data_IF_713838099599
#
_entry.id   IF_713838099599
#
_cell.length_a   1.000
_cell.length_b   1.000
_cell.length_c   1.000
_cell.angle_alpha   90.00
_cell.angle_beta   90.00
_cell.angle_gamma   90.00
#
_symmetry.space_group_name_H-M   'P 1'
#
loop_
_entity.id
_entity.type
_entity.pdbx_description
1 polymer ?
#
# COMPACT_ATOMS: atom_id res chain seq x y z
N UNK A 1 -9.43 26.33 24.21
CA UNK A 1 -9.99 25.52 23.14
C UNK A 1 -8.94 25.86 21.78
N UNK A 2 -9.20 24.91 21.31
CA UNK A 2 -8.62 24.31 19.81
C UNK A 2 -9.61 24.50 18.56
N UNK A 3 -8.75 25.31 17.35
CA UNK A 3 -9.45 25.14 16.28
C UNK A 3 -9.76 23.85 15.61
N UNK A 4 -8.27 23.32 15.56
CA UNK A 4 -8.78 21.27 15.39
C UNK A 4 -7.81 20.34 16.59
N UNK A 5 -8.85 19.32 16.50
CA UNK A 5 -8.31 18.48 17.08
C UNK A 5 -7.91 17.08 16.02
N UNK A 6 -7.00 16.20 16.22
CA UNK A 6 -7.01 15.20 15.00
C UNK A 6 -6.06 13.93 15.80
N UNK A 7 -7.27 13.24 15.86
CA UNK A 7 -6.73 12.15 16.74
C UNK A 7 -6.02 10.76 15.40
N UNK A 8 -5.36 10.38 16.07
CA UNK A 8 -4.58 9.35 15.68
C UNK A 8 -3.09 10.32 14.79
N UNK A 9 -1.51 10.17 14.44
CA UNK A 9 -0.44 10.46 14.04
C UNK A 9 0.21 9.50 13.18
N UNK A 10 -0.77 8.97 12.23
CA UNK A 10 -0.57 8.47 11.14
C UNK A 10 -0.13 9.44 10.14
N UNK A 11 -0.03 9.11 8.70
CA UNK A 11 0.25 9.44 7.86
C UNK A 11 -1.17 10.42 7.22
N UNK A 12 -1.75 10.23 7.10
CA UNK A 12 -2.79 11.59 7.05
C UNK A 12 -3.33 12.22 8.35
N UNK A 13 -2.72 12.03 9.44
CA UNK A 13 -3.59 12.78 10.93
C UNK A 13 -2.09 13.61 11.08
N UNK A 14 -0.82 13.63 11.05
CA UNK A 14 0.45 14.16 11.20
C UNK A 14 0.20 15.36 10.04
N UNK A 15 -0.03 15.10 8.64
CA UNK A 15 -0.76 15.82 7.50
C UNK A 15 -1.54 16.80 7.86
N UNK A 16 -2.53 16.30 8.49
CA UNK A 16 -3.60 17.35 8.47
C UNK A 16 -2.78 18.06 9.97
N UNK A 17 -2.77 17.98 10.86
CA UNK A 17 -2.12 18.57 12.06
C UNK A 17 -0.79 19.94 11.04
N UNK A 18 -0.47 19.27 10.50
CA UNK A 18 0.76 20.24 9.55
C UNK A 18 0.18 21.37 8.70
N UNK A 19 -0.61 20.77 7.90
CA UNK A 19 -1.53 21.64 6.95
C UNK A 19 -2.42 22.42 7.64
N UNK A 20 -3.63 22.07 8.70
CA UNK A 20 -3.97 22.69 9.94
C UNK A 20 -3.07 24.13 10.16
N UNK A 21 -2.40 24.01 10.68
CA UNK A 21 -1.67 25.04 11.81
C UNK A 21 -1.01 25.84 10.52
N UNK A 22 -0.54 25.54 9.29
CA UNK A 22 0.03 26.55 8.19
C UNK A 22 -1.36 27.03 7.60
N UNK A 23 -2.49 27.18 7.64
CA UNK A 23 -3.34 27.49 7.74
C UNK A 23 -4.25 28.54 8.83
N UNK A 24 -3.28 28.09 10.35
CA UNK A 24 -3.26 29.67 11.12
C UNK A 24 -4.20 29.09 12.17
N UNK A 25 -4.45 27.59 12.14
CA UNK A 25 -5.13 27.39 13.15
C UNK A 25 -4.59 26.43 14.00
N UNK A 26 -4.98 26.65 15.69
CA UNK A 26 -5.17 25.79 16.84
C UNK A 26 -4.89 24.84 16.99
N UNK A 27 -3.70 23.74 16.36
CA UNK A 27 -4.11 22.50 16.15
C UNK A 27 -3.46 21.63 17.70
N UNK A 28 -4.51 20.61 18.08
CA UNK A 28 -4.02 19.53 19.13
C UNK A 28 -4.11 18.43 18.03
N UNK A 29 -2.82 17.19 18.08
CA UNK A 29 -2.99 15.89 17.64
C UNK A 29 -2.59 15.64 19.02
N UNK A 30 -3.58 14.09 19.32
CA UNK A 30 -3.36 12.86 19.75
C UNK A 30 -2.70 12.13 19.16
N UNK A 31 -1.90 11.38 19.82
CA UNK A 31 -1.35 9.91 19.65
C UNK A 31 -1.09 9.30 20.59
N UNK A 32 -1.16 8.01 20.73
CA UNK A 32 -0.79 7.11 22.14
C UNK A 32 0.34 6.22 21.76
N UNK A 33 0.69 6.17 20.65
CA UNK A 33 1.98 5.12 20.32
C UNK A 33 2.95 6.53 19.89
N UNK A 34 4.30 6.13 18.75
CA UNK A 34 5.36 7.13 18.03
C UNK A 34 3.97 7.38 16.90
N UNK A 35 5.10 8.49 16.44
CA UNK A 35 4.10 9.90 15.31
C UNK A 35 4.75 8.56 14.32
N UNK A 36 3.91 9.01 13.21
CA UNK A 36 4.36 8.08 11.52
C UNK A 36 3.04 7.03 11.44
N UNK A 37 2.48 6.95 12.25
CA UNK A 37 1.89 5.58 13.03
C UNK A 37 1.83 4.36 12.06
N UNK A 38 0.90 3.33 11.57
CA UNK A 38 1.45 2.18 11.40
C UNK A 38 2.46 2.58 9.81
N UNK A 39 2.24 2.89 9.17
CA UNK A 39 3.06 3.19 7.83
C UNK A 39 4.33 3.41 8.15
N UNK A 40 4.65 4.32 9.15
CA UNK A 40 6.13 4.28 9.64
C UNK A 40 6.73 3.78 10.74
N UNK A 41 6.35 3.31 11.40
CA UNK A 41 6.73 2.45 12.66
C UNK A 41 6.71 0.88 12.26
N UNK A 42 5.62 0.50 11.70
CA UNK A 42 5.30 -1.01 11.45
C UNK A 42 4.95 -1.64 10.03
N UNK A 43 5.32 -0.98 9.12
CA UNK A 43 4.13 -0.95 7.46
C UNK A 43 4.91 -0.52 6.71
N UNK A 44 4.97 0.13 5.87
CA UNK A 44 5.53 0.76 4.34
C UNK A 44 6.83 0.82 4.52
N UNK A 45 8.03 1.88 5.79
CA UNK A 45 8.99 2.50 5.83
C UNK A 45 9.85 0.66 6.52
N UNK A 46 9.50 0.00 6.89
CA UNK A 46 9.90 -1.38 7.39
C UNK A 46 10.32 -2.11 6.30
N UNK A 47 9.12 -2.42 5.90
CA UNK A 47 8.91 -3.32 4.69
C UNK A 47 9.93 -3.19 3.57
N UNK A 48 10.05 -1.54 3.26
CA UNK A 48 10.64 -0.93 1.94
C UNK A 48 11.82 -1.25 2.55
N UNK A 49 12.66 -1.07 3.87
CA UNK A 49 13.76 -1.29 3.97
C UNK A 49 14.54 -2.78 3.84
N UNK A 50 13.69 -3.90 4.33
CA UNK A 50 13.57 -5.79 3.81
C UNK A 50 13.44 -5.15 2.62
N UNK A 51 12.47 -5.23 1.58
CA UNK A 51 12.60 -4.98 0.15
C UNK A 51 14.15 -4.56 -0.22
N UNK A 52 14.09 -3.74 -0.26
CA UNK A 52 15.83 -3.14 -0.43
C UNK A 52 16.90 -4.14 -0.46
N UNK A 53 17.11 -4.11 0.67
CA UNK A 53 18.51 -5.24 0.81
C UNK A 53 18.33 -6.62 0.21
N UNK A 54 16.61 -7.05 0.51
CA UNK A 54 16.78 -8.57 -0.52
C UNK A 54 17.10 -8.39 -1.67
N UNK A 55 16.82 -7.37 -2.01
CA UNK A 55 16.48 -7.02 -3.67
C UNK A 55 18.00 -6.70 -3.92
N UNK A 56 18.46 -6.43 -3.57
CA UNK A 56 20.47 -5.75 -3.54
C UNK A 56 20.94 -7.44 -3.34
N UNK A 57 20.61 -8.10 -2.56
CA UNK A 57 21.13 -9.67 -2.13
C UNK A 57 20.87 -10.23 -3.63
N UNK A 58 19.36 -10.48 -3.90
CA UNK A 58 19.11 -11.25 -4.81
C UNK A 58 19.95 -10.75 -6.78
N UNK A 59 19.92 -9.25 -6.90
CA UNK A 59 20.40 -8.84 -7.98
C UNK A 59 22.28 -9.16 -7.68
N UNK A 60 22.66 -9.27 -7.19
CA UNK A 60 24.21 -9.49 -6.92
C UNK A 60 24.01 -11.18 -7.20
N UNK A 61 23.06 -12.49 -6.29
CA UNK A 61 23.42 -13.13 -6.73
C UNK A 61 22.70 -13.98 -7.91
N UNK A 62 22.26 -13.16 -9.25
CA UNK A 62 21.77 -13.45 -10.30
C UNK A 62 22.65 -12.58 -11.21
N UNK A 63 23.50 -11.63 -10.74
CA UNK A 63 24.65 -11.22 -11.93
C UNK A 63 25.16 -11.97 -12.24
N UNK A 64 25.46 -12.12 -14.10
CA UNK A 64 26.75 -13.25 -15.05
C UNK A 64 27.55 -12.14 -14.86
N UNK A 65 27.98 -10.78 -14.38
CA UNK A 65 29.56 -10.57 -14.25
C UNK A 65 29.88 -10.28 -12.86
N UNK A 66 29.76 -10.53 -11.74
CA UNK A 66 29.79 -10.76 -10.32
C UNK A 66 30.47 -12.07 -9.62
N UNK A 67 31.58 -12.41 -9.59
CA UNK A 67 32.21 -13.40 -8.97
C UNK A 67 31.97 -13.69 -7.69
N UNK A 68 31.76 -14.88 -6.95
CA UNK A 68 31.82 -14.62 -5.50
C UNK A 68 30.20 -14.29 -4.96
N UNK A 69 29.12 -14.02 -5.87
CA UNK A 69 28.30 -13.70 -5.27
C UNK A 69 26.89 -15.29 -4.42
N UNK A 70 27.21 -16.15 -4.99
CA UNK A 70 26.87 -17.52 -3.98
C UNK A 70 26.52 -17.64 -2.79
N UNK A 71 27.79 -16.99 -2.23
CA UNK A 71 28.08 -17.41 -0.63
C UNK A 71 27.53 -16.18 0.01
N UNK A 72 27.38 -14.87 -0.34
CA UNK A 72 26.57 -14.01 0.33
C UNK A 72 25.23 -14.33 0.90
N UNK A 73 25.31 -13.51 2.37
CA UNK A 73 24.02 -13.74 2.86
C UNK A 73 23.49 -12.29 3.84
N UNK A 74 22.58 -12.56 4.17
CA UNK A 74 22.05 -11.24 5.09
C UNK A 74 22.28 -11.20 6.45
N UNK A 75 22.88 -10.33 7.32
CA UNK A 75 23.06 -10.51 8.71
C UNK A 75 21.19 -9.75 8.74
N UNK A 76 21.18 -10.95 9.42
CA UNK A 76 19.19 -10.25 9.81
C UNK A 76 19.62 -9.34 10.70
N UNK A 77 20.20 -9.60 11.94
CA UNK A 77 20.71 -8.56 12.89
C UNK A 77 20.96 -6.96 12.63
N UNK A 78 21.99 -7.27 11.40
CA UNK A 78 22.18 -5.38 10.85
C UNK A 78 21.08 -5.37 10.18
N UNK A 79 20.50 -5.92 8.88
CA UNK A 79 19.02 -5.75 8.43
C UNK A 79 18.06 -4.98 9.25
N UNK A 80 17.86 -6.06 10.99
CA UNK A 80 16.77 -5.17 12.16
C UNK A 80 17.60 -3.74 12.36
N UNK A 81 18.36 -3.73 12.82
CA UNK A 81 19.15 -2.98 12.92
C UNK A 81 19.51 -1.57 12.80
N UNK A 82 19.88 -1.84 10.85
CA UNK A 82 19.38 -0.70 9.67
C UNK A 82 17.75 0.01 9.75
N UNK A 83 17.13 -0.93 9.91
CA UNK A 83 15.36 -0.65 9.77
C UNK A 83 14.83 -0.19 11.19
N UNK A 84 15.95 -0.27 12.08
CA UNK A 84 15.48 0.64 13.04
C UNK A 84 15.79 1.92 13.19
N UNK A 85 16.94 2.33 12.78
CA UNK A 85 17.81 3.49 12.40
C UNK A 85 16.90 4.39 11.84
N UNK A 86 16.42 3.70 10.61
CA UNK A 86 15.46 4.62 9.34
C UNK A 86 14.86 5.21 9.95
N UNK A 87 13.41 4.21 11.24
CA UNK A 87 12.51 4.13 11.43
C UNK A 87 12.83 5.38 12.39
N UNK A 88 13.51 5.63 13.41
CA UNK A 88 13.78 6.64 14.41
C UNK A 88 14.44 7.74 13.86
N UNK A 89 15.09 7.45 12.62
CA UNK A 89 15.52 8.75 12.10
C UNK A 89 14.11 9.92 11.46
N UNK A 90 13.10 8.74 11.13
CA UNK A 90 11.63 9.32 10.54
C UNK A 90 10.86 10.05 11.06
N UNK A 91 10.90 9.13 12.60
CA UNK A 91 9.77 9.22 13.54
C UNK A 91 9.98 10.61 14.36
N UNK A 92 11.74 10.79 14.29
CA UNK A 92 12.67 12.17 14.80
C UNK A 92 11.93 13.28 14.18
N UNK A 93 11.69 12.91 12.61
CA UNK A 93 12.05 14.15 11.59
C UNK A 93 10.30 14.30 11.73
N UNK A 94 9.10 13.50 12.34
CA UNK A 94 8.20 13.97 12.48
C UNK A 94 7.77 15.05 13.56
N UNK A 95 8.35 14.37 14.34
CA UNK A 95 8.27 15.38 15.70
C UNK A 95 9.14 16.35 15.42
N UNK A 96 10.04 16.46 15.03
CA UNK A 96 10.73 18.00 14.45
C UNK A 96 9.86 19.04 13.22
N UNK A 97 9.30 18.33 12.64
CA UNK A 97 8.55 19.07 11.74
C UNK A 97 7.24 19.46 12.49
N UNK A 98 6.34 18.87 13.35
CA UNK A 98 5.19 19.16 13.91
C UNK A 98 5.77 20.60 14.91
N UNK A 99 6.35 20.28 15.71
CA UNK A 99 7.17 21.08 16.47
C UNK A 99 7.67 22.83 16.06
N UNK A 100 7.84 22.57 14.58
CA UNK A 100 7.94 24.17 13.93
C UNK A 100 6.96 24.51 13.61
N UNK A 101 5.91 23.82 13.40
CA UNK A 101 4.67 24.33 13.21
C UNK A 101 3.92 24.71 14.01
N UNK A 102 4.24 24.66 14.87
CA UNK A 102 3.75 25.24 16.39
C UNK A 102 2.51 24.09 16.82
N UNK A 103 2.38 22.70 16.74
CA UNK A 103 1.63 22.24 16.69
C UNK A 103 1.45 21.29 18.00
N UNK A 104 0.58 21.39 19.27
CA UNK A 104 0.75 20.62 19.73
C UNK A 104 0.69 19.23 19.75
N UNK A 105 1.09 18.60 20.70
CA UNK A 105 1.18 16.59 20.20
C UNK A 105 0.71 16.83 21.83
N UNK A 106 -0.18 15.70 21.80
CA UNK A 106 -0.64 15.05 23.63
C UNK A 106 -0.60 13.46 23.37
N UNK A 107 0.68 12.79 23.91
CA UNK A 107 0.71 11.58 24.00
C UNK A 107 -0.49 10.81 24.79
N UNK A 108 -1.31 10.28 24.07
CA UNK A 108 -2.25 9.28 24.89
C UNK A 108 -3.84 8.66 23.87
N UNK A 109 -4.54 8.13 24.47
CA UNK A 109 -5.40 8.02 23.89
C UNK A 109 -6.62 8.81 23.42
N UNK A 110 -7.16 9.48 22.25
CA UNK A 110 -7.66 9.92 22.46
C UNK A 110 -9.03 9.75 22.04
N UNK A 111 -10.58 10.12 22.66
CA UNK A 111 -11.73 9.84 22.67
C UNK A 111 -12.34 10.27 21.63
N UNK A 112 -13.61 10.33 21.47
CA UNK A 112 -14.62 11.48 20.83
C UNK A 112 -15.53 11.28 21.93
N UNK A 113 -15.94 12.10 22.40
CA UNK A 113 -16.74 12.19 23.22
C UNK A 113 -18.73 12.94 23.35
N UNK A 114 -18.48 13.84 22.18
CA UNK A 114 -19.33 14.57 20.99
C UNK A 114 -18.10 15.56 20.17
N UNK A 115 -18.88 16.09 18.94
CA UNK A 115 -18.38 16.32 17.92
C UNK A 115 -17.53 17.71 18.31
N UNK A 116 -17.18 18.45 19.26
CA UNK A 116 -16.39 19.07 19.69
C UNK A 116 -16.03 19.40 21.05
N UNK A 117 -15.63 17.68 21.24
CA UNK A 117 -15.33 17.57 22.78
C UNK A 117 -14.61 16.61 22.78
N UNK A 118 -12.93 16.13 23.02
CA UNK A 118 -12.12 14.99 23.22
C UNK A 118 -11.76 14.74 24.40
N UNK A 119 -11.57 13.50 25.16
CA UNK A 119 -11.51 12.96 25.98
C UNK A 119 -10.02 12.74 25.79
N UNK A 120 -8.72 12.56 26.36
CA UNK A 120 -7.36 12.05 26.49
C UNK A 120 -7.07 11.83 27.57
N UNK A 121 -7.22 10.22 27.56
CA UNK A 121 -6.45 9.56 28.43
C UNK A 121 -4.95 9.34 28.56
N UNK A 122 -4.10 9.70 28.98
CA UNK A 122 -2.91 9.10 29.79
C UNK A 122 -2.02 8.18 29.78
N UNK A 123 -0.92 7.67 29.81
CA UNK A 123 -0.77 6.59 29.87
C UNK A 123 -0.55 6.00 31.90
N UNK A 124 -0.27 7.17 32.41
CA UNK A 124 -0.55 7.33 34.21
C UNK A 124 -1.46 7.12 34.81
N UNK A 125 -2.77 7.19 34.08
CA UNK A 125 -4.48 6.78 34.27
C UNK A 125 -4.92 8.08 34.36
N UNK A 126 -4.33 9.29 34.16
CA UNK A 126 -4.79 10.66 33.98
C UNK A 126 -5.93 10.62 33.28
N UNK A 127 -6.72 11.80 33.13
CA UNK A 127 -7.51 11.84 31.78
C UNK A 127 -7.57 13.51 31.46
N UNK A 128 -7.51 14.13 30.76
CA UNK A 128 -7.99 15.46 30.08
C UNK A 128 -9.01 15.80 28.63
N UNK A 129 -9.88 16.51 29.10
CA UNK A 129 -11.11 17.10 28.37
C UNK A 129 -10.72 18.15 27.52
N UNK A 130 -10.65 18.25 26.30
CA UNK A 130 -10.41 19.48 25.31
C UNK A 130 -11.85 19.57 24.58
N UNK A 131 -11.83 20.82 24.33
CA UNK A 131 -12.93 21.41 22.84
C UNK A 131 -12.37 21.87 21.61
N UNK A 132 -12.92 21.42 21.14
CA UNK A 132 -11.99 21.99 19.47
C UNK A 132 -13.89 22.51 18.92
N UNK A 133 -13.54 23.49 17.56
CA UNK A 133 -14.57 23.67 16.30
C UNK A 133 -14.64 22.44 15.55
N UNK A 134 -13.44 21.86 15.09
CA UNK A 134 -13.65 20.93 14.37
C UNK A 134 -12.62 19.68 14.75
N UNK A 135 -12.77 18.61 14.53
CA UNK A 135 -12.41 17.31 14.60
C UNK A 135 -11.90 16.18 13.67
N UNK A 136 -10.61 15.75 13.36
CA UNK A 136 -10.25 14.98 12.08
C UNK A 136 -9.89 13.29 13.19
N UNK A 137 -10.70 12.48 12.40
CA UNK A 137 -10.50 10.85 13.31
C UNK A 137 -9.42 10.32 12.20
N UNK A 138 -8.68 9.82 12.60
CA UNK A 138 -7.43 9.59 11.61
C UNK A 138 -6.54 8.31 12.41
N UNK A 139 -7.54 7.90 13.12
CA UNK A 139 -7.04 6.49 13.85
C UNK A 139 -6.58 4.79 13.29
N UNK A 140 -6.82 5.35 11.99
CA UNK A 140 -6.08 4.14 10.69
C UNK A 140 -6.83 2.80 11.19
N UNK A 141 -5.99 1.81 10.71
CA UNK A 141 -5.93 0.33 10.83
C UNK A 141 -4.99 -0.42 11.42
N UNK A 142 -5.63 -2.18 11.88
CA UNK A 142 -5.14 -3.09 12.31
C UNK A 142 -5.04 -4.09 11.28
N UNK A 143 -3.73 -5.07 11.30
CA UNK A 143 -3.96 -6.33 11.13
C UNK A 143 -5.88 -6.94 10.85
N UNK A 144 -6.46 -7.35 9.97
CA UNK A 144 -7.65 -8.10 10.19
C UNK A 144 -7.19 -9.47 11.08
N UNK A 145 -8.06 -9.16 12.21
CA UNK A 145 -8.14 -10.70 13.34
C UNK A 145 -9.45 -11.50 12.53
N UNK A 146 -8.08 -12.98 12.01
CA UNK A 146 -9.12 -14.19 12.10
C UNK A 146 -9.49 -15.02 13.35
N UNK A 147 -10.87 -15.51 13.54
CA UNK A 147 -11.32 -15.85 14.73
C UNK A 147 -11.07 -17.11 15.17
N UNK A 148 -10.50 -18.01 13.90
CA UNK A 148 -9.71 -19.25 14.25
C UNK A 148 -8.32 -19.35 14.47
N UNK A 149 -7.89 -18.16 14.54
CA UNK A 149 -6.42 -18.04 14.33
C UNK A 149 -5.67 -17.30 15.09
N UNK A 150 -5.04 -17.34 16.12
CA UNK A 150 -4.36 -16.66 16.94
C UNK A 150 -2.87 -16.22 16.70
N UNK A 151 -2.81 -15.26 16.84
CA UNK A 151 -0.88 -14.85 16.08
C UNK A 151 -0.44 -14.68 17.91
N UNK A 152 1.03 -15.60 17.56
CA UNK A 152 1.53 -16.05 19.09
C UNK A 152 2.88 -14.96 18.38
N UNK A 153 3.35 -14.71 17.68
CA UNK A 153 4.43 -13.95 17.48
C UNK A 153 5.66 -14.38 16.65
N UNK A 154 5.43 -15.84 17.07
CA UNK A 154 6.51 -16.87 16.40
C UNK A 154 6.03 -17.68 15.78
N UNK A 155 5.41 -18.56 15.50
CA UNK A 155 5.09 -19.48 14.94
C UNK A 155 4.37 -19.26 13.80
N UNK A 156 3.04 -18.58 14.31
CA UNK A 156 1.89 -17.49 13.69
C UNK A 156 1.97 -16.17 13.65
N UNK A 157 2.52 -15.34 12.68
CA UNK A 157 3.25 -14.22 12.73
C UNK A 157 2.39 -13.34 12.03
N UNK A 158 1.82 -11.87 12.62
CA UNK A 158 1.55 -10.83 11.46
C UNK A 158 3.06 -10.12 11.32
N UNK A 159 2.45 -9.12 10.43
CA UNK A 159 3.91 -8.31 9.57
C UNK A 159 4.36 -7.57 10.85
N UNK A 160 3.95 -6.95 11.86
CA UNK A 160 4.60 -6.55 13.12
C UNK A 160 5.40 -7.25 14.04
N UNK A 161 5.22 -8.64 13.56
CA UNK A 161 6.66 -9.69 13.88
C UNK A 161 7.01 -9.79 13.47
N UNK A 162 6.92 -10.31 11.96
CA UNK A 162 7.88 -10.79 10.65
C UNK A 162 8.75 -9.95 10.82
N UNK A 163 8.84 -8.24 10.92
CA UNK A 163 9.46 -7.17 10.51
C UNK A 163 11.06 -7.38 11.73
N UNK A 164 10.75 -8.18 12.75
CA UNK A 164 11.35 -7.88 13.73
C UNK A 164 12.11 -9.32 14.63
N UNK A 165 11.94 -10.49 13.55
CA UNK A 165 11.91 -11.45 13.65
C UNK A 165 13.77 -11.78 13.47
N UNK A 166 14.24 -13.10 14.47
CA UNK A 166 16.20 -12.56 14.06
C UNK A 166 16.61 -13.56 13.11
N UNK A 167 15.55 -14.88 13.16
CA UNK A 167 15.93 -16.08 12.05
C UNK A 167 14.69 -15.90 10.70
N UNK A 168 15.63 -16.61 9.46
CA UNK A 168 15.10 -16.48 8.29
C UNK A 168 14.08 -18.34 8.44
N UNK A 169 12.71 -18.73 8.62
CA UNK A 169 11.85 -19.71 8.16
C UNK A 169 12.59 -20.51 6.71
N UNK A 170 12.99 -22.07 7.26
CA UNK A 170 13.00 -22.40 5.84
C UNK A 170 12.16 -22.57 4.53
N UNK A 171 10.75 -22.71 5.91
CA UNK A 171 9.43 -22.27 4.70
C UNK A 171 8.55 -21.83 5.64
N UNK A 172 7.24 -20.77 4.78
CA UNK A 172 6.38 -20.26 5.30
C UNK A 172 5.42 -20.22 4.59
N UNK A 173 4.16 -20.25 4.95
CA UNK A 173 2.67 -19.81 4.40
C UNK A 173 2.60 -18.91 4.49
N UNK A 174 2.00 -17.94 3.64
CA UNK A 174 1.34 -16.36 3.89
C UNK A 174 -0.45 -16.68 3.55
N UNK A 175 -1.07 -16.46 4.46
CA UNK A 175 -2.32 -16.20 4.50
C UNK A 175 -2.48 -14.78 3.41
N UNK A 176 -3.07 -14.82 2.15
CA UNK A 176 -3.47 -13.64 1.94
C UNK A 176 -2.19 -13.22 0.54
N UNK A 177 -3.41 -13.07 -0.50
CA UNK A 177 -2.45 -12.76 -2.37
C UNK A 177 -2.59 -11.16 -2.14
N UNK A 178 -3.13 -10.60 -1.49
CA UNK A 178 -2.96 -8.93 -1.49
C UNK A 178 -1.36 -8.60 -1.81
N UNK A 179 -1.50 -6.96 -1.17
CA UNK A 179 0.09 -6.24 -1.92
C UNK A 179 1.01 -7.17 -0.85
N UNK A 180 0.30 -6.80 0.77
CA UNK A 180 1.32 -7.00 2.10
C UNK A 180 1.67 -8.61 1.76
N UNK A 181 0.71 -9.37 1.34
CA UNK A 181 1.09 -11.21 0.86
C UNK A 181 2.56 -11.04 -0.30
N UNK A 182 2.36 -10.42 -0.80
CA UNK A 182 3.02 -10.01 -1.80
C UNK A 182 4.76 -9.63 -2.00
N UNK A 183 4.82 -8.61 -1.21
CA UNK A 183 6.13 -7.83 -0.74
C UNK A 183 6.44 -8.83 0.27
N UNK A 184 5.76 -9.46 1.16
CA UNK A 184 6.42 -10.42 2.37
C UNK A 184 6.73 -11.68 1.69
N UNK A 185 6.02 -12.53 0.62
CA UNK A 185 6.51 -13.26 -0.30
C UNK A 185 7.35 -13.22 -1.09
N UNK A 186 7.85 -11.73 -1.71
CA UNK A 186 9.40 -11.52 -2.25
C UNK A 186 10.56 -11.32 -1.04
N UNK A 187 10.39 -10.52 -0.06
CA UNK A 187 11.33 -10.84 1.19
C UNK A 187 11.53 -11.96 1.46
N UNK A 188 10.52 -12.78 1.71
CA UNK A 188 11.13 -14.70 2.00
C UNK A 188 11.67 -15.25 1.04
N UNK A 189 11.50 -14.85 -0.59
CA UNK A 189 11.84 -15.53 -1.95
C UNK A 189 13.57 -15.07 -1.83
N UNK A 190 13.78 -13.77 -1.92
CA UNK A 190 15.03 -13.55 -1.69
C UNK A 190 15.71 -13.79 -0.61
N UNK A 191 15.64 -14.35 0.32
CA UNK A 191 16.27 -14.71 1.78
C UNK A 191 16.42 -16.32 1.30
N UNK A 192 15.95 -17.21 0.33
CA UNK A 192 16.05 -17.95 -0.09
C UNK A 192 14.87 -19.41 0.64
N UNK A 193 13.79 -19.00 1.38
CA UNK A 193 13.05 -19.45 2.12
C UNK A 193 12.12 -20.20 0.82
N UNK A 194 11.25 -21.34 1.65
CA UNK A 194 10.02 -21.85 0.22
C UNK A 194 8.60 -21.45 1.24
N UNK A 195 8.26 -20.70 0.14
CA UNK A 195 7.17 -20.12 0.10
C UNK A 195 5.89 -20.48 -0.64
N UNK A 196 4.58 -20.85 0.11
CA UNK A 196 3.29 -20.74 -0.16
C UNK A 196 2.42 -19.58 0.22
N UNK A 197 1.43 -19.44 -0.77
CA UNK A 197 0.42 -18.30 -0.79
C UNK A 197 -0.99 -19.07 -0.68
N UNK A 198 -1.74 -18.60 0.18
CA UNK A 198 -3.18 -19.25 0.37
C UNK A 198 -4.01 -17.71 0.39
N UNK A 199 -4.63 -18.24 -0.39
CA UNK A 199 -5.54 -16.42 -0.88
C UNK A 199 -6.92 -16.95 -0.87
N UNK A 200 -7.83 -16.44 -0.20
CA UNK A 200 -9.38 -16.64 -0.36
C UNK A 200 -10.19 -16.53 -1.63
N UNK A 201 -9.32 -15.06 -2.52
CA UNK A 201 -10.35 -14.59 -3.31
C UNK A 201 -9.56 -15.86 -4.53
N UNK A 202 -10.43 -15.57 -5.72
CA UNK A 202 -10.08 -16.06 -7.15
C UNK A 202 -8.95 -16.14 -7.89
N UNK A 203 -8.09 -14.64 -7.66
CA UNK A 203 -6.56 -14.54 -8.19
C UNK A 203 -5.85 -13.47 -6.82
N UNK A 204 -4.64 -13.64 -6.72
CA UNK A 204 -3.66 -12.45 -6.35
C UNK A 204 -3.76 -11.38 -6.72
N UNK A 205 -4.12 -10.29 -6.08
CA UNK A 205 -3.29 -8.85 -6.68
C UNK A 205 -4.65 -8.34 -7.29
N UNK A 206 -5.95 -8.70 -6.81
CA UNK A 206 -7.62 -8.82 -7.17
C UNK A 206 -7.92 -7.35 -8.09
N UNK A 207 -7.02 -6.26 -6.93
CA UNK A 207 -7.37 -4.89 -7.39
C UNK A 207 -6.70 -4.25 -8.48
N UNK A 208 -5.60 -5.51 -9.07
CA UNK A 208 -5.24 -5.11 -10.23
C UNK A 208 -5.08 -5.47 -11.49
N UNK A 209 -4.66 -4.82 -12.80
CA UNK A 209 -4.91 -5.58 -14.13
C UNK A 209 -4.10 -6.50 -14.36
N UNK A 210 -5.85 -7.53 -14.95
CA UNK A 210 -5.32 -8.92 -15.10
C UNK A 210 -4.18 -9.03 -15.67
N UNK A 211 -3.00 -8.67 -16.38
CA UNK A 211 -2.53 -8.96 -17.16
C UNK A 211 -1.10 -8.82 -16.38
N UNK A 212 -0.92 -7.94 -15.27
CA UNK A 212 -0.36 -7.86 -13.92
C UNK A 212 -0.31 -8.95 -13.15
N UNK A 213 -1.71 -9.10 -13.02
CA UNK A 213 -2.11 -10.62 -12.34
C UNK A 213 -0.97 -11.92 -12.71
N UNK A 214 -1.89 -12.12 -14.30
CA UNK A 214 -0.92 -13.15 -14.44
C UNK A 214 0.49 -13.19 -14.91
N UNK A 215 1.25 -11.98 -14.79
CA UNK A 215 2.23 -11.76 -14.92
C UNK A 215 3.54 -12.26 -13.51
N UNK A 216 2.70 -11.95 -12.67
CA UNK A 216 2.95 -11.93 -10.81
C UNK A 216 3.05 -13.21 -10.62
N UNK A 217 2.10 -14.17 -11.46
CA UNK A 217 1.79 -15.65 -10.94
C UNK A 217 2.78 -16.49 -11.43
N UNK A 218 3.29 -15.75 -12.83
CA UNK A 218 4.27 -16.54 -13.62
C UNK A 218 5.89 -16.24 -13.19
N UNK A 219 6.00 -15.19 -12.70
CA UNK A 219 7.27 -14.84 -11.85
C UNK A 219 7.01 -15.57 -10.66
N UNK A 220 5.98 -16.01 -9.64
CA UNK A 220 6.32 -16.37 -8.70
C UNK A 220 6.23 -17.90 -8.38
N UNK A 221 5.44 -18.41 -9.38
CA UNK A 221 6.10 -19.91 -10.23
C UNK A 221 7.35 -20.23 -10.74
N UNK A 222 8.10 -18.83 -11.64
CA UNK A 222 9.65 -19.38 -11.46
C UNK A 222 10.69 -19.67 -10.37
N UNK A 223 10.19 -18.44 -9.37
CA UNK A 223 10.91 -18.56 -7.82
C UNK A 223 10.13 -19.81 -7.10
N UNK A 224 9.69 -20.88 -8.03
CA UNK A 224 9.01 -22.07 -6.73
C UNK A 224 8.25 -21.76 -5.77
N UNK A 225 7.34 -20.36 -5.44
CA UNK A 225 6.40 -20.33 -4.51
C UNK A 225 5.42 -20.88 -5.27
N UNK A 226 4.40 -21.54 -3.96
CA UNK A 226 3.21 -22.29 -4.65
C UNK A 226 1.88 -21.14 -4.52
N UNK A 227 1.31 -21.06 -4.94
CA UNK A 227 -0.17 -20.43 -5.18
C UNK A 227 -1.73 -21.19 -5.22
N UNK A 228 -1.66 -20.67 -4.02
CA UNK A 228 -3.37 -21.40 -3.80
C UNK A 228 -4.36 -20.61 -3.74
N UNK A 229 -5.61 -20.30 -4.64
CA UNK A 229 -5.89 -19.22 -4.92
C UNK A 229 -7.69 -19.61 -5.17
N UNK A 230 -8.40 -19.26 -4.17
CA UNK A 230 -10.15 -19.99 -3.77
C UNK A 230 -9.84 -21.01 -2.76
N UNK A 231 -8.62 -20.59 -1.72
CA UNK A 231 -8.35 -21.70 -0.86
C UNK A 231 -8.56 -20.73 0.60
N UNK A 232 -9.61 -21.50 1.12
CA UNK A 232 -10.22 -21.08 2.58
C UNK A 232 -9.65 -21.57 3.73
N UNK A 233 -8.85 -20.79 4.50
CA UNK A 233 -7.85 -21.57 5.39
C UNK A 233 -9.11 -21.59 6.77
N UNK A 234 -9.04 -22.69 7.50
CA UNK A 234 -10.23 -23.30 8.05
C UNK A 234 -9.91 -23.27 9.71
N UNK A 235 -8.30 -23.70 9.68
CA UNK A 235 -8.09 -24.31 10.79
C UNK A 235 -6.15 -24.03 11.01
N UNK A 236 -5.55 -23.93 11.89
CA UNK A 236 -4.15 -23.70 11.93
C UNK A 236 -3.57 -24.49 13.56
N UNK A 237 -2.56 -25.46 13.52
CA UNK A 237 -2.48 -26.02 14.31
C UNK A 237 -0.90 -26.49 14.39
N UNK A 238 -0.51 -26.02 15.74
CA UNK A 238 1.31 -26.12 15.88
C UNK A 238 1.31 -27.69 16.16
N UNK A 239 1.96 -28.32 15.44
CA UNK A 239 2.60 -29.47 15.70
C UNK A 239 3.99 -29.86 15.58
N UNK A 240 4.76 -30.50 16.35
CA UNK A 240 6.57 -30.81 16.11
C UNK A 240 6.89 -29.72 15.73
N UNK A 241 7.28 -28.48 16.11
CA UNK A 241 7.32 -27.62 16.33
C UNK A 241 7.08 -26.76 14.62
N UNK A 242 6.12 -27.02 14.26
CA UNK A 242 5.40 -26.80 12.49
C UNK A 242 4.13 -25.94 12.43
N UNK A 243 3.85 -25.17 11.43
CA UNK A 243 2.62 -25.31 11.50
C UNK A 243 1.71 -25.74 10.57
N UNK A 244 0.61 -26.62 10.60
CA UNK A 244 -0.66 -27.11 10.04
C UNK A 244 -1.02 -26.29 9.94
N UNK A 245 -1.35 -25.73 8.23
CA UNK A 245 -2.52 -24.94 8.14
C UNK A 245 -3.48 -25.84 7.34
N UNK A 246 -4.52 -26.31 7.52
CA UNK A 246 -5.79 -26.83 7.01
C UNK A 246 -6.87 -25.65 6.44
N UNK A 247 -7.01 -25.92 4.64
CA UNK A 247 -8.02 -25.25 4.16
C UNK A 247 -8.37 -26.22 3.19
N UNK A 248 -9.97 -25.74 2.76
CA UNK A 248 -11.00 -25.66 1.13
C UNK A 248 -10.28 -25.04 0.47
N UNK A 249 -10.13 -26.14 -0.63
CA UNK A 249 -9.66 -25.14 -1.90
C UNK A 249 -10.99 -24.89 -2.94
N UNK A 250 -10.94 -25.07 -4.03
CA UNK A 250 -12.22 -24.41 -5.24
C UNK A 250 -13.12 -25.30 -5.60
N UNK A 251 -13.05 -26.82 -4.61
CA UNK A 251 -13.69 -27.67 -5.17
C UNK A 251 -14.30 -28.32 -3.75
N UNK A 252 -14.07 -27.41 -2.89
CA UNK A 252 -14.39 -28.03 -1.67
C UNK A 252 -13.66 -28.89 -0.92
N UNK A 253 -12.43 -29.53 -1.22
CA UNK A 253 -12.04 -30.41 -0.46
C UNK A 253 -10.84 -30.28 0.40
N UNK A 254 -10.79 -30.52 1.19
CA UNK A 254 -9.97 -30.52 2.53
C UNK A 254 -8.49 -30.56 2.14
N UNK A 255 -7.48 -29.81 2.81
CA UNK A 255 -5.99 -30.07 2.09
C UNK A 255 -5.14 -29.23 3.11
N UNK A 256 -4.23 -29.80 3.37
CA UNK A 256 -3.42 -29.29 4.44
C UNK A 256 -1.72 -28.93 3.86
N UNK A 257 -1.47 -27.52 4.17
CA UNK A 257 -0.03 -27.34 3.99
C UNK A 257 0.65 -27.30 5.25
N UNK A 258 1.69 -27.58 5.34
CA UNK A 258 2.84 -27.87 6.47
C UNK A 258 3.89 -26.69 6.30
N UNK A 259 4.44 -25.69 7.47
CA UNK A 259 5.81 -24.99 7.38
C UNK A 259 6.08 -24.58 8.32
N UNK A 260 7.26 -23.89 8.64
CA UNK A 260 8.08 -23.96 10.19
C UNK A 260 7.50 -22.32 10.56
N UNK A 261 6.73 -21.35 9.49
CA UNK A 261 5.83 -20.45 10.17
C UNK A 261 4.89 -19.67 9.28
N UNK A 262 3.56 -19.37 10.19
CA UNK A 262 2.47 -18.75 8.96
C UNK A 262 2.76 -17.18 9.64
N UNK A 263 2.35 -16.47 8.41
CA UNK A 263 2.37 -15.18 8.08
C UNK A 263 0.91 -14.70 7.55
N UNK A 264 0.26 -14.10 8.56
CA UNK A 264 -1.29 -13.49 8.47
C UNK A 264 -1.70 -11.84 7.51
N UNK A 265 -1.76 -12.26 6.38
CA UNK A 265 -1.84 -10.98 5.68
C UNK A 265 -3.61 -10.91 5.14
N UNK A 266 -4.26 -10.89 5.69
CA UNK A 266 -5.55 -11.14 5.25
C UNK A 266 -6.27 -9.71 4.69
N UNK A 267 -5.81 -9.19 4.83
CA UNK A 267 -6.00 -7.50 5.10
C UNK A 267 -5.92 -6.73 6.45
N UNK A 268 -6.69 -5.66 6.39
CA UNK A 268 -6.68 -5.06 7.92
C UNK A 268 -8.37 -4.04 7.76
N UNK A 269 -8.57 -3.85 9.29
CA UNK A 269 -10.40 -3.20 10.08
C UNK A 269 -9.33 -2.16 10.68
N UNK A 270 -10.67 -1.30 10.53
CA UNK A 270 -10.46 -0.03 10.71
C UNK A 270 -10.24 0.25 12.31
N UNK A 271 -9.25 0.74 13.08
CA UNK A 271 -9.33 1.01 14.83
C UNK A 271 -10.67 2.24 15.34
N UNK A 272 -11.26 1.62 15.94
CA UNK A 272 -12.79 2.31 16.13
C UNK A 272 -12.12 2.28 17.60
N UNK A 273 -11.18 2.40 18.32
CA UNK A 273 -10.97 2.41 19.56
C UNK A 273 -10.70 4.05 19.98
N UNK A 274 -11.89 4.45 20.79
CA UNK A 274 -12.14 5.68 21.30
C UNK A 274 -13.28 6.41 20.27
N UNK A 275 -14.03 5.65 19.10
CA UNK A 275 -14.49 6.41 18.75
C UNK A 275 -15.62 5.44 18.90
N UNK A 276 -16.88 5.69 19.21
CA UNK A 276 -18.28 4.74 19.90
C UNK A 276 -19.32 4.99 18.50
N UNK A 277 -19.80 4.33 17.48
CA UNK A 277 -20.49 5.19 16.44
C UNK A 277 -22.19 4.98 16.76
N UNK A 278 -22.31 4.01 17.59
CA UNK A 278 -23.65 4.13 18.38
C UNK A 278 -23.77 5.03 18.76
N UNK A 279 -23.23 4.92 20.00
CA UNK A 279 -23.39 5.92 20.72
C UNK A 279 -23.10 7.68 20.27
N UNK A 280 -22.14 7.85 18.97
CA UNK A 280 -22.53 9.25 18.40
C UNK A 280 -23.25 9.33 17.53
N UNK A 281 -24.13 8.28 17.33
CA UNK A 281 -25.08 8.46 15.90
C UNK A 281 -24.54 8.74 14.64
N UNK A 282 -22.88 8.15 14.62
CA UNK A 282 -22.01 8.54 13.81
C UNK A 282 -22.31 7.28 12.59
N UNK A 283 -22.66 7.35 11.76
CA UNK A 283 -22.92 6.46 10.24
C UNK A 283 -22.26 5.65 10.01
N UNK A 284 -21.96 4.16 9.72
CA UNK A 284 -20.92 3.46 9.15
C UNK A 284 -21.58 3.22 7.75
N UNK A 285 -20.14 2.86 7.19
CA UNK A 285 -20.31 1.47 5.86
C UNK A 285 -19.86 0.28 6.31
N UNK A 286 -20.47 -0.96 6.09
CA UNK A 286 -19.56 -1.95 6.44
C UNK A 286 -18.81 -1.67 8.11
N UNK A 287 -17.42 -2.42 7.89
CA UNK A 287 -17.01 -1.67 9.63
C UNK A 287 -16.21 -0.56 9.98
N UNK A 288 -16.63 0.39 8.35
CA UNK A 288 -15.63 1.68 8.31
C UNK A 288 -16.63 3.00 8.37
N UNK A 289 -15.90 4.02 8.99
CA UNK A 289 -16.76 5.39 8.88
C UNK A 289 -17.34 5.74 7.70
N UNK A 290 -18.34 6.16 7.50
CA UNK A 290 -18.72 6.38 6.50
C UNK A 290 -18.58 8.76 6.38
N UNK A 291 -18.19 8.37 5.52
CA UNK A 291 -17.92 9.75 4.68
C UNK A 291 -18.12 10.29 3.58
N UNK A 292 -18.27 11.46 3.39
CA UNK A 292 -18.86 11.89 1.28
C UNK A 292 -17.30 12.51 1.22
N UNK A 293 -17.44 12.42 -0.25
CA UNK A 293 -16.25 13.01 -1.08
C UNK A 293 -15.31 14.56 -0.49
N UNK A 294 -15.92 15.30 0.71
CA UNK A 294 -15.20 16.41 1.30
C UNK A 294 -14.75 15.64 2.33
N UNK A 295 -14.74 14.26 2.84
CA UNK A 295 -14.51 13.72 3.76
C UNK A 295 -14.81 14.06 5.61
N UNK A 296 -16.54 14.73 5.04
CA UNK A 296 -17.11 14.90 6.20
C UNK A 296 -17.70 13.59 6.84
N UNK A 297 -18.08 13.23 7.69
CA UNK A 297 -18.67 12.73 8.40
C UNK A 297 -20.34 13.14 8.69
N UNK A 298 -21.41 12.09 9.02
CA UNK A 298 -22.21 12.88 9.58
C UNK A 298 -22.98 14.02 10.65
N UNK A 299 -21.73 14.10 11.44
CA UNK A 299 -21.51 15.03 12.37
C UNK A 299 -20.77 15.99 11.91
N UNK A 300 -21.72 17.26 12.16
CA UNK A 300 -21.12 18.11 12.15
C UNK A 300 -19.88 19.00 12.82
N UNK A 301 -18.48 19.14 11.94
CA UNK A 301 -17.52 19.52 12.66
C UNK A 301 -16.60 18.38 12.48
N UNK A 302 -17.24 17.11 12.23
CA UNK A 302 -16.12 15.62 12.32
C UNK A 302 -15.99 15.35 11.19
N UNK A 303 -14.60 14.95 10.76
CA UNK A 303 -14.03 14.29 9.80
C UNK A 303 -13.54 13.01 9.76
N UNK A 304 -13.31 12.63 9.05
CA UNK A 304 -12.63 11.22 9.11
C UNK A 304 -11.89 10.57 7.86
N UNK A 305 -10.28 10.07 8.47
CA UNK A 305 -9.42 10.36 6.86
C UNK A 305 -8.83 8.57 6.61
N UNK A 306 -8.31 8.71 5.64
CA UNK A 306 -7.48 7.45 5.82
C UNK A 306 -7.69 5.99 5.69
N UNK A 307 -7.20 5.07 6.05
CA UNK A 307 -7.69 3.54 6.12
C UNK A 307 -8.88 3.54 7.63
N UNK A 308 -9.48 4.55 8.33
CA UNK A 308 -10.36 4.31 9.52
C UNK A 308 -11.83 4.37 8.11
N UNK A 309 -11.18 4.97 7.09
CA UNK A 309 -13.02 5.41 5.95
C UNK A 309 -13.12 3.72 4.91
N UNK A 310 -12.10 3.20 4.80
CA UNK A 310 -11.88 2.35 4.24
C UNK A 310 -11.48 2.74 2.52
N UNK A 311 -12.16 1.98 1.25
CA UNK A 311 -11.61 1.93 -0.17
C UNK A 311 -9.73 1.55 -0.05
N UNK A 312 -8.88 2.28 -0.90
CA UNK A 312 -8.01 1.83 -1.02
C UNK A 312 -7.44 2.58 0.05
N UNK A 313 -6.72 1.41 1.25
CA UNK A 313 -5.86 1.72 2.29
C UNK A 313 -4.49 1.90 2.01
N UNK A 314 -4.33 3.22 1.54
CA UNK A 314 -3.01 3.64 1.48
C UNK A 314 -2.64 4.88 1.97
N UNK A 315 -1.22 4.81 2.14
CA UNK A 315 -0.64 6.06 3.04
C UNK A 315 -0.83 8.09 2.31
N UNK A 316 -0.37 7.95 1.11
CA UNK A 316 -0.87 8.78 0.13
C UNK A 316 -1.98 9.13 -0.39
N UNK A 317 -2.99 8.36 0.13
CA UNK A 317 -4.51 7.99 -0.12
C UNK A 317 -4.90 9.24 1.48
N UNK A 318 -4.78 8.47 2.75
CA UNK A 318 -4.73 9.44 3.54
C UNK A 318 -4.26 10.68 4.14
N UNK A 319 -2.95 10.70 3.58
CA UNK A 319 -2.60 12.34 3.22
C UNK A 319 -3.40 13.05 2.09
N UNK A 320 -3.49 12.58 1.29
CA UNK A 320 -3.94 13.30 0.08
C UNK A 320 -5.94 14.00 1.03
N UNK A 321 -6.36 13.10 1.46
CA UNK A 321 -7.75 12.89 2.21
C UNK A 321 -7.47 14.15 3.51
N UNK A 322 -6.51 13.98 3.86
CA UNK A 322 -6.12 15.12 4.98
C UNK A 322 -6.35 16.63 4.78
N UNK A 323 -5.57 16.69 3.43
CA UNK A 323 -5.43 17.84 3.07
C UNK A 323 -6.96 18.29 2.32
N UNK A 324 -7.84 17.41 2.18
CA UNK A 324 -9.10 17.41 1.39
C UNK A 324 -9.89 18.18 2.48
N UNK A 325 -10.12 17.66 3.80
CA UNK A 325 -10.58 17.77 5.37
C UNK A 325 -10.08 19.18 5.47
N UNK A 326 -8.96 19.95 5.68
CA UNK A 326 -8.17 21.39 5.89
C UNK A 326 -8.46 21.92 4.96
N UNK A 327 -8.79 21.57 3.64
CA UNK A 327 -9.25 22.79 2.66
C UNK A 327 -10.77 23.10 2.95
N UNK A 328 -11.32 22.11 3.45
CA UNK A 328 -12.82 22.15 3.76
C UNK A 328 -13.04 23.18 4.93
N UNK A 329 -12.29 22.77 5.82
CA UNK A 329 -12.55 23.60 7.25
C UNK A 329 -11.45 25.18 6.89
N UNK A 330 -10.66 25.02 6.57
CA UNK A 330 -10.27 26.79 6.39
C UNK A 330 -9.83 27.28 5.01
N UNK A 331 -10.01 26.51 4.24
CA UNK A 331 -10.06 26.48 3.16
C UNK A 331 -10.77 26.88 1.69
N UNK A 332 -10.21 27.10 0.23
CA UNK A 332 -11.44 27.01 -0.59
C UNK A 332 -12.97 26.01 -0.53
N UNK A 333 -12.20 24.69 -0.12
CA UNK A 333 -13.38 23.77 -0.12
C UNK A 333 -12.91 22.57 -1.37
N UNK A 334 -12.70 21.81 -1.45
CA UNK A 334 -12.03 20.56 -2.18
C UNK A 334 -13.24 19.02 -1.95
N UNK A 335 -12.72 18.66 -3.49
CA UNK A 335 -13.81 17.00 -3.06
C UNK A 335 -12.82 16.12 -3.52
N UNK A 336 -12.69 14.90 -2.93
CA UNK A 336 -11.13 13.85 -3.18
C UNK A 336 -11.79 13.31 -4.47
N UNK A 337 -10.73 12.90 -4.96
CA UNK A 337 -10.45 12.22 -6.52
C UNK A 337 -9.85 10.71 -6.16
N UNK A 338 -10.77 9.99 -5.69
CA UNK A 338 -9.96 8.24 -6.02
C UNK A 338 -9.20 7.76 -7.00
N UNK A 339 -10.15 8.12 -8.20
CA UNK A 339 -9.27 7.77 -9.45
C UNK A 339 -8.02 7.85 -9.81
N UNK A 340 -7.41 9.30 -9.77
CA UNK A 340 -5.85 9.83 -9.20
C UNK A 340 -5.30 9.46 -8.48
N UNK A 341 -5.59 8.29 -7.24
CA UNK A 341 -4.46 7.64 -6.33
C UNK A 341 -3.72 6.53 -6.64
N UNK A 342 -2.59 6.46 -7.05
CA UNK A 342 -2.12 5.42 -7.56
C UNK A 342 -1.77 4.59 -6.59
N UNK A 343 -1.35 3.36 -7.05
CA UNK A 343 -1.00 2.28 -6.27
C UNK A 343 0.25 1.83 -6.60
N UNK A 344 0.64 1.14 -5.64
CA UNK A 344 2.39 0.39 -5.83
C UNK A 344 2.62 -0.47 -4.81
N UNK A 345 3.22 -1.57 -5.24
CA UNK A 345 3.40 -3.17 -5.07
C UNK A 345 4.71 -3.35 -5.10
N UNK A 346 5.72 -3.73 -4.14
CA UNK A 346 7.04 -3.68 -4.48
C UNK A 346 7.19 -5.37 -4.08
N UNK A 347 6.92 -5.58 -4.90
CA UNK A 347 6.98 -7.38 -5.18
C UNK A 347 7.85 -7.86 -5.89
N UNK A 348 8.13 -8.97 -6.37
CA UNK A 348 9.21 -9.72 -7.68
C UNK A 348 9.44 -8.67 -8.50
N UNK A 349 8.81 -8.24 -9.04
CA UNK A 349 8.93 -6.91 -10.16
C UNK A 349 7.83 -6.12 -9.01
N UNK A 350 8.12 -5.07 -9.26
CA UNK A 350 7.85 -3.68 -8.79
C UNK A 350 6.39 -3.10 -9.50
N UNK A 351 5.22 -3.24 -9.21
CA UNK A 351 3.76 -2.74 -10.05
C UNK A 351 3.69 -1.84 -9.70
N UNK A 352 3.73 -0.58 -10.75
CA UNK A 352 2.86 0.86 -10.18
C UNK A 352 1.60 1.28 -11.07
N UNK A 353 0.24 1.34 -10.93
CA UNK A 353 -1.33 1.72 -10.98
C UNK A 353 -1.64 2.44 -10.96
N UNK A 354 -2.76 3.27 -11.34
CA UNK A 354 -3.42 4.31 -11.97
C UNK A 354 -4.89 4.15 -12.53
N UNK A 355 -5.97 4.35 -11.78
CA UNK A 355 -7.09 4.70 -12.62
C UNK A 355 -7.71 3.01 -12.83
N UNK A 356 -8.58 2.81 -14.09
CA UNK A 356 -9.10 1.75 -14.30
C UNK A 356 -8.39 1.04 -14.84
N UNK A 357 -8.87 -0.91 -14.45
CA UNK A 357 -7.96 -2.16 -15.18
C UNK A 357 -9.01 -1.79 -16.40
N UNK A 358 -8.69 -2.62 -17.34
CA UNK A 358 -8.70 -2.96 -18.78
C UNK A 358 -10.26 -3.71 -18.37
N UNK A 359 -10.15 -4.64 -17.99
CA UNK A 359 -11.75 -5.44 -17.32
C UNK A 359 -12.67 -4.19 -16.93
N UNK A 360 -11.98 -3.28 -15.94
CA UNK A 360 -13.21 -2.31 -15.48
C UNK A 360 -13.51 -1.30 -16.46
N UNK A 361 -12.38 -0.39 -17.05
CA UNK A 361 -12.93 0.40 -17.97
C UNK A 361 -13.64 -0.43 -19.02
N UNK A 362 -13.74 -1.73 -19.78
CA UNK A 362 -14.51 -2.45 -20.76
C UNK A 362 -15.80 -2.21 -19.95
N UNK A 363 -16.27 -2.63 -18.62
CA UNK A 363 -17.19 -2.78 -17.82
C UNK A 363 -17.87 -1.45 -17.93
N UNK A 364 -17.46 -0.75 -18.17
CA UNK A 364 -17.84 0.88 -18.58
C UNK A 364 -18.48 0.93 -19.20
N UNK A 365 -18.76 0.20 -20.28
CA UNK A 365 -19.44 0.28 -21.78
C UNK A 365 -18.94 1.25 -22.93
N UNK A 366 -17.92 2.34 -22.31
CA UNK A 366 -17.11 3.29 -22.90
C UNK A 366 -16.45 2.42 -24.28
N UNK A 367 -16.14 2.86 -25.19
CA UNK A 367 -15.06 2.66 -26.36
C UNK A 367 -13.59 2.77 -25.86
N UNK A 368 -13.21 1.70 -25.94
CA UNK A 368 -11.68 1.94 -25.22
C UNK A 368 -11.03 1.14 -26.22
N UNK A 369 -9.73 1.69 -26.27
CA UNK A 369 -8.24 1.21 -26.92
C UNK A 369 -7.65 0.63 -26.08
N UNK A 370 -6.34 0.01 -25.88
CA UNK A 370 -5.27 -0.37 -25.14
C UNK A 370 -3.53 -0.44 -26.22
N UNK A 371 -2.87 0.50 -25.62
CA UNK A 371 -1.59 0.51 -25.84
C UNK A 371 -0.55 -0.54 -25.09
N UNK A 372 0.40 -0.87 -25.35
CA UNK A 372 1.24 -1.84 -24.26
C UNK A 372 2.75 -1.95 -25.29
N UNK A 373 3.52 -1.92 -24.19
CA UNK A 373 5.18 -1.80 -24.77
C UNK A 373 5.86 -3.10 -23.98
N UNK A 374 6.57 -3.85 -24.33
CA UNK A 374 7.09 -4.66 -23.04
C UNK A 374 8.17 -4.53 -23.02
N UNK A 375 8.78 -4.85 -21.21
CA UNK A 375 10.30 -4.20 -21.23
C UNK A 375 11.44 -4.99 -21.82
N UNK A 376 11.21 -6.36 -22.40
CA UNK A 376 12.04 -7.08 -23.66
C UNK A 376 12.32 -6.01 -24.67
N UNK A 377 11.57 -5.31 -25.04
CA UNK A 377 11.97 -3.81 -26.10
C UNK A 377 12.53 -2.93 -25.90
N UNK A 378 12.43 -2.61 -24.41
CA UNK A 378 13.71 -1.24 -23.96
C UNK A 378 15.14 -1.58 -23.95
N UNK A 379 15.68 -0.62 -24.71
CA UNK A 379 17.13 -0.89 -24.57
C UNK A 379 17.69 -0.75 -23.34
N UNK A 380 16.79 -0.03 -22.16
CA UNK A 380 17.78 -0.07 -20.75
C UNK A 380 17.22 -0.26 -19.90
N UNK A 381 16.08 -1.33 -19.81
CA UNK A 381 15.70 -2.89 -18.75
C UNK A 381 16.70 -3.42 -19.68
N UNK A 382 17.02 -3.73 -20.92
CA UNK A 382 18.46 -5.10 -21.42
C UNK A 382 19.42 -4.57 -20.47
N UNK A 383 19.79 -3.53 -20.55
CA UNK A 383 20.98 -2.97 -20.05
C UNK A 383 21.47 -3.18 -18.53
N UNK A 384 19.90 -2.98 -18.07
CA UNK A 384 19.67 -3.70 -16.33
C UNK A 384 19.93 -4.34 -16.24
N UNK A 385 19.63 -5.86 -17.21
CA UNK A 385 19.43 -7.35 -16.84
C UNK A 385 17.65 -7.59 -16.57
N UNK A 386 16.60 -6.37 -16.33
CA UNK A 386 16.05 -6.36 -16.01
C UNK A 386 14.52 -6.21 -17.05
N UNK A 387 13.91 -7.10 -17.53
CA UNK A 387 13.47 -7.51 -19.20
C UNK A 387 11.79 -7.56 -18.83
N UNK A 388 11.84 -7.71 -17.50
CA UNK A 388 10.24 -8.66 -17.32
C UNK A 388 9.34 -7.26 -16.78
N UNK A 389 8.30 -7.71 -17.29
CA UNK A 389 7.09 -6.55 -17.17
C UNK A 389 7.09 -5.55 -18.51
N UNK A 390 6.39 -4.60 -18.54
CA UNK A 390 5.27 -3.52 -19.27
C UNK A 390 5.10 -2.89 -18.97
N UNK A 391 4.78 -1.94 -20.27
CA UNK A 391 3.88 -0.48 -19.62
C UNK A 391 2.19 -1.21 -20.16
N UNK A 392 1.14 -0.42 -19.90
CA UNK A 392 -0.06 -0.95 -20.56
C UNK A 392 -0.98 0.50 -20.05
N UNK A 393 -1.29 0.84 -21.39
CA UNK A 393 -2.30 2.18 -21.14
C UNK A 393 -3.63 2.36 -22.08
N UNK A 394 -4.34 2.18 -20.90
CA UNK A 394 -6.10 1.90 -21.50
C UNK A 394 -6.62 3.36 -21.48
N UNK A 395 -7.09 3.74 -22.37
CA UNK A 395 -7.74 4.66 -22.43
C UNK A 395 -9.23 4.90 -23.59
N UNK A 396 -9.65 5.79 -23.32
CA UNK A 396 -10.91 6.17 -24.44
C UNK A 396 -10.86 6.61 -25.77
N UNK A 397 -11.15 5.37 -26.58
CA UNK A 397 -10.69 4.96 -27.93
C UNK A 397 -11.50 6.33 -28.65
N UNK A 398 -12.48 7.55 -28.43
CA UNK A 398 -12.79 8.12 -29.22
C UNK A 398 -11.88 9.46 -28.73
N UNK A 399 -11.74 9.82 -27.24
CA UNK A 399 -11.40 11.38 -26.73
C UNK A 399 -10.17 11.03 -26.02
N UNK A 400 -9.09 10.11 -26.25
CA UNK A 400 -7.80 9.75 -25.98
C UNK A 400 -7.91 9.81 -24.08
N UNK A 401 -8.63 10.29 -23.69
CA UNK A 401 -8.88 10.27 -22.03
C UNK A 401 -8.45 9.26 -21.57
N UNK A 402 -7.26 9.25 -20.63
CA UNK A 402 -6.26 8.24 -20.06
C UNK A 402 -7.38 7.72 -18.65
N UNK A 403 -7.96 6.07 -19.35
CA UNK A 403 -8.67 5.43 -18.09
C UNK A 403 -7.89 5.05 -16.98
N UNK A 404 -6.53 4.38 -17.57
CA UNK A 404 -5.73 3.85 -16.61
C UNK A 404 -4.44 3.76 -17.45
N UNK A 405 -3.60 3.53 -16.34
CA UNK A 405 -2.15 3.04 -16.51
C UNK A 405 -1.61 1.80 -15.62
N UNK A 406 -1.07 0.67 -16.17
CA UNK A 406 -0.51 -0.20 -15.77
C UNK A 406 0.90 -0.49 -16.11
N UNK A 407 1.78 -0.18 -14.77
CA UNK A 407 3.02 -0.48 -15.16
C UNK A 407 3.88 -1.89 -14.09
N UNK A 408 4.36 -2.85 -14.93
CA UNK A 408 5.03 -3.66 -13.96
C UNK A 408 6.55 -4.10 -14.78
N UNK A 409 7.24 -3.89 -13.29
CA UNK A 409 8.95 -4.18 -13.97
C UNK A 409 9.91 -3.52 -13.15
N UNK A 410 11.18 -2.98 -13.67
CA UNK A 410 11.80 -2.52 -13.12
C UNK A 410 11.58 -0.80 -12.80
N UNK A 411 11.75 -0.43 -11.41
CA UNK A 411 11.38 1.10 -10.99
C UNK A 411 9.81 1.21 -11.41
N UNK A 412 9.03 0.36 -11.34
CA UNK A 412 6.98 1.04 -11.69
C UNK A 412 6.64 1.85 -10.84
N UNK A 413 7.39 1.80 -9.69
CA UNK A 413 6.68 2.27 -8.44
C UNK A 413 7.42 3.97 -8.64
N UNK A 414 8.22 4.39 -9.14
CA UNK A 414 8.31 5.92 -9.94
C UNK A 414 7.94 6.23 -10.71
N UNK A 415 7.61 5.20 -11.67
CA UNK A 415 7.80 5.37 -13.20
C UNK A 415 5.94 5.98 -13.35
N UNK A 416 5.00 5.16 -12.64
CA UNK A 416 3.59 5.27 -12.39
C UNK A 416 3.47 7.03 -11.85
N UNK A 417 4.25 7.66 -11.40
CA UNK A 417 4.25 9.49 -11.43
C UNK A 417 3.71 10.23 -12.69
N UNK A 418 4.17 10.02 -14.00
CA UNK A 418 3.92 10.52 -14.84
C UNK A 418 2.49 10.34 -15.46
N UNK A 419 2.54 9.36 -15.38
CA UNK A 419 0.49 8.87 -15.53
C UNK A 419 0.03 9.50 -14.80
N UNK A 420 0.48 9.78 -13.01
CA UNK A 420 -0.94 10.36 -12.11
C UNK A 420 -0.49 11.88 -12.50
N UNK A 421 0.64 12.71 -12.91
CA UNK A 421 0.64 13.94 -13.84
C UNK A 421 -0.27 14.30 -14.81
N UNK A 422 -0.19 13.33 -15.31
CA UNK A 422 -1.25 13.41 -17.01
C UNK A 422 -2.16 13.29 -16.80
N UNK A 423 -3.03 12.50 -16.04
CA UNK A 423 -4.34 12.20 -15.45
C UNK A 423 -4.65 13.53 -14.64
N UNK A 424 -3.65 14.02 -13.72
CA UNK A 424 -4.51 15.18 -12.86
C UNK A 424 -4.92 16.54 -13.52
N UNK A 425 -3.42 16.47 -15.48
CA UNK A 425 -3.87 17.50 -16.11
C UNK A 425 -5.08 17.56 -17.34
N UNK A 426 -5.58 15.97 -17.08
CA UNK A 426 -6.80 15.58 -17.97
C UNK A 426 -5.91 15.81 -19.49
N UNK A 427 -4.56 14.93 -19.56
CA UNK A 427 -3.63 15.29 -20.58
C UNK A 427 -4.34 14.04 -21.11
N UNK A 428 -4.66 13.68 -22.51
CA UNK A 428 -4.67 12.73 -23.91
C UNK A 428 -3.29 11.69 -23.65
N UNK A 429 -3.36 10.37 -24.04
CA UNK A 429 -3.01 9.41 -24.54
C UNK A 429 -1.74 9.77 -25.60
N UNK A 430 -2.25 10.52 -26.49
CA UNK A 430 -1.24 11.51 -27.54
C UNK A 430 -0.49 11.95 -26.83
N UNK A 431 -0.54 13.44 -25.87
CA UNK A 431 0.20 14.55 -25.21
C UNK A 431 1.24 13.14 -24.27
N UNK A 432 1.10 11.77 -24.27
CA UNK A 432 2.32 11.13 -23.64
C UNK A 432 3.28 10.82 -24.48
N UNK A 433 2.49 10.57 -25.63
CA UNK A 433 3.36 9.92 -26.60
C UNK A 433 4.05 11.08 -27.60
N UNK A 434 3.66 12.28 -27.83
CA UNK A 434 4.71 13.26 -28.03
C UNK A 434 5.66 14.22 -26.93
N UNK A 435 6.05 13.45 -25.66
CA UNK A 435 6.91 13.95 -25.25
C UNK A 435 8.12 13.58 -25.02
N UNK A 436 9.04 14.19 -25.31
CA UNK A 436 10.43 13.97 -25.36
C UNK A 436 10.92 13.34 -24.57
N UNK A 437 11.47 12.17 -24.62
CA UNK A 437 12.08 10.79 -23.20
C UNK A 437 12.99 11.33 -23.27
N UNK A 438 14.23 11.21 -22.37
CA UNK A 438 15.39 10.84 -22.24
C UNK A 438 16.23 9.29 -22.74
N UNK A 439 16.89 9.27 -23.36
CA UNK A 439 17.41 7.81 -24.22
C UNK A 439 18.69 7.22 -23.37
N UNK A 440 19.32 6.28 -23.45
CA UNK A 440 18.35 5.09 -22.98
C UNK A 440 17.82 5.23 -21.42
N UNK A 441 16.34 5.79 -21.27
CA UNK A 441 15.86 5.34 -20.12
C UNK A 441 14.37 4.51 -19.79
N UNK A 442 13.60 4.60 -18.59
CA UNK A 442 12.52 3.48 -18.73
C UNK A 442 10.94 4.23 -18.99
N UNK A 443 11.04 5.38 -18.40
CA UNK A 443 10.27 6.24 -19.41
C UNK A 443 9.60 5.91 -20.85
N UNK A 444 11.03 5.92 -21.32
CA UNK A 444 10.56 5.70 -23.00
C UNK A 444 9.42 4.26 -23.30
N UNK A 445 9.78 3.81 -22.41
CA UNK A 445 8.32 2.18 -22.42
C UNK A 445 6.96 3.11 -21.90
N UNK A 446 6.63 3.74 -21.33
CA UNK A 446 5.69 4.80 -21.21
C UNK A 446 5.51 5.50 -22.60
N UNK A 447 6.46 5.99 -23.50
CA UNK A 447 6.15 6.67 -24.48
C UNK A 447 5.77 6.12 -25.56
N UNK A 448 6.36 4.73 -25.78
CA UNK A 448 6.03 3.68 -26.79
C UNK A 448 4.94 3.11 -26.45
N UNK A 449 4.21 2.81 -25.48
CA UNK A 449 3.11 2.57 -25.14
C UNK A 449 2.05 3.13 -25.39
N UNK A 450 2.25 5.21 -25.10
CA UNK A 450 1.26 5.71 -25.55
C UNK A 450 1.37 5.77 -27.42
N UNK A 451 2.36 5.45 -27.97
CA UNK A 451 2.57 5.13 -29.60
C UNK A 451 1.90 3.77 -29.68
N UNK A 452 1.83 2.87 -29.43
CA UNK A 452 1.24 2.06 -29.30
C UNK A 452 -0.28 2.04 -29.47
N UNK A 453 -0.65 2.86 -28.53
CA UNK A 453 -2.09 3.06 -28.40
C UNK A 453 -2.42 3.96 -29.39
N UNK A 454 -1.60 4.53 -30.11
CA UNK A 454 -2.01 5.74 -31.23
C UNK A 454 -1.85 4.64 -32.47
N UNK A 455 -1.24 3.55 -32.27
CA UNK A 455 -1.21 2.57 -33.67
C UNK A 455 0.47 3.01 -34.38
N UNK A 456 0.95 3.85 -33.76
CA UNK A 456 2.63 4.62 -34.56
C UNK A 456 3.66 4.13 -33.38
N UNK A 457 3.71 3.48 -32.74
CA UNK A 457 4.59 2.55 -32.07
C UNK A 457 6.13 2.58 -33.10
N UNK A 458 7.26 2.47 -32.35
CA UNK A 458 8.53 2.56 -33.46
C UNK A 458 9.20 1.21 -33.09
N UNK A 459 9.54 1.11 -31.72
CA UNK A 459 10.15 -0.27 -30.97
C UNK A 459 9.60 -1.35 -31.09
N UNK A 460 8.59 -1.35 -31.90
CA UNK A 460 7.87 -2.77 -32.25
C UNK A 460 7.50 -3.21 -33.63
N UNK A 461 7.69 -4.64 -33.97
CA UNK A 461 7.34 -4.85 -35.00
C UNK A 461 5.87 -4.48 -35.75
N UNK A 462 5.83 -4.48 -37.03
CA UNK A 462 4.62 -4.06 -37.33
C UNK A 462 3.69 -5.23 -37.10
N UNK A 463 2.17 -4.71 -35.99
CA UNK A 463 0.92 -5.62 -36.25
C UNK A 463 0.59 -6.07 -37.32
N UNK A 464 0.94 -7.50 -38.03
CA UNK A 464 -0.06 -8.39 -38.67
C UNK A 464 -0.93 -8.10 -38.88
N UNK A 465 -2.11 -7.64 -39.91
CA UNK A 465 -3.65 -7.58 -39.65
C UNK A 465 -3.97 -8.79 -39.60
#
# INVERSE_FOLDING_TARGET
MYDLVVIGGGPGGYVAAIKGAQSGLKVLLVEKDALGGTCLNRGCIPTKCFVHDTKLLQEAKTSQVLTGAGSLRIDISRMIMRKREVVDRLVKGVDTILKSHSVEIAPGHGELMAPRRTKIHYQDGSSKEVESRNVILATGSRPADLPFLHADGHFVQTTDDALGTPDVPKSVVIIGGGVVGMEMATIYLNMGCNVAILELLPDILTGEDEEVRKTMRRLLRRRKASVYVSARAKEVNIKEDKVQIIYEDKDKQVKTVVSDRLLVAAGRTPVLDGIDPVRLGLKMEGSFVKINSRCETNLRGVYAIGDLVGGMMLAHKASAQAEVAISNIAGPGREFQPEYVPRCIWALEEVGSVGLSEENARATGRPIRVGKFPHRASGAAQAMGNVEGFVKIVGDAETGEIMGVHIMGARATDLIGEPVMAMTMEAAVEDMAECVKPHPTLTESVMEAALDWSGKVVHLPKKTA
#
